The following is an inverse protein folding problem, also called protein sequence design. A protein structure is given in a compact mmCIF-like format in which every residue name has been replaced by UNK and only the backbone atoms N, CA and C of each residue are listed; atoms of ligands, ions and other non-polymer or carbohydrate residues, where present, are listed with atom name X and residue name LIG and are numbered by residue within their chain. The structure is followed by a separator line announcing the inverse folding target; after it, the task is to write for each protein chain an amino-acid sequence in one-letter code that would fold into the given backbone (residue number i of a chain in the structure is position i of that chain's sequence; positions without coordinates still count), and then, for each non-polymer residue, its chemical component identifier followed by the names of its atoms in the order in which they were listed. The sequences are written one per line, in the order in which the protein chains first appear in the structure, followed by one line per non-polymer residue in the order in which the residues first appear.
data_IF_845397358254
#
_entry.id   IF_845397358254
#
_cell.length_a   1.000
_cell.length_b   1.000
_cell.length_c   1.000
_cell.angle_alpha   90.00
_cell.angle_beta   90.00
_cell.angle_gamma   90.00
#
_symmetry.space_group_name_H-M   'P 1'
#
loop_
_entity.id
_entity.type
_entity.pdbx_description
1 polymer ?
#
# COMPACT_ATOMS: atom_id res chain seq x y z
N UNK A 1 2.88 68.77 -64.26
CA UNK A 1 4.32 68.01 -64.16
C UNK A 1 4.34 66.54 -64.21
N UNK A 2 3.80 65.73 -65.40
CA UNK A 2 5.44 65.35 -66.54
C UNK A 2 6.31 65.28 -66.02
N UNK A 3 7.19 63.67 -66.61
CA UNK A 3 7.49 63.08 -67.88
C UNK A 3 7.71 61.70 -67.18
N UNK A 4 7.61 60.48 -68.07
CA UNK A 4 8.04 59.70 -69.01
C UNK A 4 9.03 58.78 -68.30
N UNK A 5 8.65 57.33 -69.10
CA UNK A 5 8.93 56.36 -69.31
C UNK A 5 10.72 56.19 -69.05
N UNK A 6 10.91 54.15 -68.50
CA UNK A 6 11.64 53.72 -69.46
C UNK A 6 12.73 53.19 -69.62
N UNK A 7 13.50 52.15 -69.58
CA UNK A 7 14.42 51.58 -70.33
C UNK A 7 14.60 49.95 -69.33
N UNK A 8 15.03 49.38 -70.19
CA UNK A 8 15.59 47.58 -70.30
C UNK A 8 16.97 47.91 -69.86
N UNK A 9 17.86 46.70 -69.09
CA UNK A 9 18.88 46.14 -70.06
C UNK A 9 19.07 44.92 -68.52
N UNK A 10 18.84 43.74 -68.42
CA UNK A 10 19.67 42.64 -68.79
C UNK A 10 21.20 42.47 -68.18
N UNK A 11 21.20 41.35 -67.76
CA UNK A 11 22.08 40.44 -67.03
C UNK A 11 23.67 40.30 -65.97
N UNK A 12 23.17 39.84 -65.58
CA UNK A 12 24.12 38.93 -65.00
C UNK A 12 24.21 37.95 -63.78
N UNK A 13 24.66 36.53 -63.99
CA UNK A 13 24.95 35.29 -63.45
C UNK A 13 25.70 35.40 -62.16
N UNK A 14 25.38 35.38 -61.08
CA UNK A 14 26.23 34.60 -60.07
C UNK A 14 25.44 33.72 -58.87
N UNK A 15 25.61 32.25 -59.59
CA UNK A 15 25.45 31.68 -58.68
C UNK A 15 25.53 31.34 -57.35
N UNK A 16 25.17 31.81 -55.82
CA UNK A 16 25.34 31.88 -54.85
C UNK A 16 24.93 29.98 -54.64
N UNK A 17 25.91 28.69 -53.80
CA UNK A 17 25.47 27.90 -53.57
C UNK A 17 23.88 27.65 -51.76
N UNK A 18 23.28 27.05 -52.45
CA UNK A 18 22.18 26.47 -51.30
C UNK A 18 22.55 25.86 -50.31
N UNK A 19 23.39 26.30 -49.10
CA UNK A 19 23.73 25.90 -47.85
C UNK A 19 22.10 25.73 -47.24
N UNK A 20 21.59 24.26 -47.35
CA UNK A 20 20.41 23.51 -46.56
C UNK A 20 21.13 23.38 -45.17
N UNK A 21 21.26 24.63 -44.12
CA UNK A 21 21.09 24.59 -42.80
C UNK A 21 20.17 23.10 -42.41
N UNK A 22 20.47 22.05 -42.62
CA UNK A 22 19.46 20.79 -41.88
C UNK A 22 19.61 21.06 -40.21
N UNK A 23 18.69 21.75 -39.77
CA UNK A 23 18.49 22.12 -38.56
C UNK A 23 18.15 20.88 -37.92
N UNK A 24 18.70 19.72 -37.33
CA UNK A 24 18.54 18.68 -36.65
C UNK A 24 17.57 19.04 -35.55
N UNK A 25 16.52 18.45 -35.55
CA UNK A 25 15.72 19.08 -34.32
C UNK A 25 16.00 18.07 -33.80
N UNK A 26 17.10 17.87 -33.11
CA UNK A 26 17.67 17.07 -31.84
C UNK A 26 16.48 17.24 -30.82
N UNK A 27 15.19 16.46 -30.57
CA UNK A 27 14.43 16.14 -29.95
C UNK A 27 14.84 15.82 -28.41
N UNK A 28 15.18 17.46 -27.64
CA UNK A 28 15.30 17.60 -26.41
C UNK A 28 14.59 16.67 -25.02
N UNK A 29 14.98 15.27 -25.13
CA UNK A 29 14.35 14.54 -24.15
C UNK A 29 14.73 14.99 -22.81
N UNK A 30 14.38 16.16 -22.51
CA UNK A 30 14.25 16.46 -20.86
C UNK A 30 14.30 15.24 -20.27
N UNK A 31 14.73 15.05 -19.99
CA UNK A 31 15.11 14.02 -18.66
C UNK A 31 13.98 14.63 -17.30
N UNK A 32 13.42 14.13 -17.40
CA UNK A 32 12.52 14.45 -16.22
C UNK A 32 13.05 13.49 -14.93
N UNK A 33 13.70 14.17 -14.32
CA UNK A 33 13.82 14.07 -12.98
C UNK A 33 12.96 14.34 -12.09
N UNK A 34 12.20 12.82 -11.96
CA UNK A 34 10.65 13.07 -11.58
C UNK A 34 10.60 13.60 -10.28
N UNK A 35 9.23 14.22 -10.85
CA UNK A 35 8.62 14.70 -9.29
C UNK A 35 7.92 13.38 -8.66
N UNK A 36 8.26 12.47 -7.58
CA UNK A 36 7.44 11.67 -7.11
C UNK A 36 6.17 11.43 -7.44
N UNK A 37 5.25 10.90 -7.62
CA UNK A 37 3.92 10.90 -8.09
C UNK A 37 3.53 10.05 -6.88
N UNK A 38 1.77 10.62 -6.32
CA UNK A 38 1.34 10.71 -5.51
C UNK A 38 0.44 9.23 -5.11
N UNK A 39 0.20 8.50 -6.29
CA UNK A 39 0.09 7.51 -6.93
C UNK A 39 -0.14 6.19 -7.93
N UNK A 40 -0.48 5.43 -8.36
CA UNK A 40 -0.93 4.38 -9.44
C UNK A 40 -1.88 3.88 -8.75
N UNK A 41 -2.72 3.68 -10.52
CA UNK A 41 -3.94 3.65 -10.91
C UNK A 41 -4.06 1.89 -10.46
N UNK A 42 -2.92 1.44 -11.35
CA UNK A 42 -2.28 0.34 -11.13
C UNK A 42 -0.80 -0.14 -11.07
N UNK A 43 -0.97 -1.54 -10.49
CA UNK A 43 0.30 -1.88 -10.10
C UNK A 43 1.04 -3.54 -10.62
N UNK A 44 1.09 -2.87 -11.81
CA UNK A 44 1.38 -3.90 -12.99
C UNK A 44 2.80 -4.76 -13.16
N UNK A 45 3.92 -4.14 -11.54
CA UNK A 45 4.86 -5.08 -11.45
C UNK A 45 5.67 -4.82 -10.06
N UNK A 46 6.52 -6.05 -9.37
CA UNK A 46 7.13 -5.55 -7.80
C UNK A 46 7.43 -4.66 -8.04
N UNK A 47 8.59 -3.73 -9.15
CA UNK A 47 8.85 -2.62 -9.03
C UNK A 47 8.04 -1.65 -8.94
N UNK A 48 6.79 -1.42 -8.99
CA UNK A 48 5.65 -0.30 -9.14
C UNK A 48 5.60 -0.33 -7.70
N UNK A 49 5.04 -1.67 -7.01
CA UNK A 49 4.89 -1.75 -5.49
C UNK A 49 5.79 -1.06 -4.93
N UNK A 50 7.76 -1.42 -5.16
CA UNK A 50 8.36 -1.42 -4.36
C UNK A 50 8.70 0.56 -4.51
N UNK A 51 7.97 0.37 -5.51
CA UNK A 51 8.47 2.50 -5.65
C UNK A 51 7.56 3.06 -4.88
N UNK A 52 6.21 2.26 -4.18
CA UNK A 52 5.00 3.20 -3.70
C UNK A 52 5.10 2.64 -2.11
N UNK A 53 6.36 1.78 -1.71
CA UNK A 53 5.87 1.25 -0.52
C UNK A 53 6.78 1.60 0.39
N UNK A 54 6.23 1.72 1.70
CA UNK A 54 7.19 1.47 2.96
C UNK A 54 7.43 0.37 3.61
N UNK A 55 8.57 -0.22 4.05
CA UNK A 55 8.32 -1.08 4.81
C UNK A 55 8.67 -0.84 6.11
N UNK A 56 7.44 -1.64 7.20
CA UNK A 56 8.08 -1.81 8.19
C UNK A 56 9.10 -2.50 8.79
N UNK A 57 9.14 -2.44 10.16
CA UNK A 57 10.56 -3.26 10.88
C UNK A 57 11.31 -3.36 9.87
N UNK A 58 11.74 -2.50 9.08
CA UNK A 58 13.19 -2.92 7.96
C UNK A 58 14.36 -3.59 8.63
N UNK A 59 15.00 -4.39 7.91
CA UNK A 59 16.27 -5.11 7.89
C UNK A 59 15.88 -6.00 9.70
N UNK A 60 14.87 -6.55 9.55
CA UNK A 60 14.06 -7.49 10.43
C UNK A 60 13.27 -8.54 9.72
N UNK A 61 13.86 -9.99 10.30
CA UNK A 61 12.53 -11.16 9.34
C UNK A 61 10.94 -10.52 9.55
N UNK A 62 10.80 -9.70 9.93
CA UNK A 62 9.33 -8.85 10.27
C UNK A 62 9.32 -8.12 9.38
N UNK A 63 9.57 -7.59 8.44
CA UNK A 63 10.11 -6.55 7.80
C UNK A 63 8.96 -6.84 6.44
N UNK A 64 7.89 -5.44 7.03
CA UNK A 64 6.48 -5.63 5.90
C UNK A 64 6.48 -4.73 5.02
N UNK A 65 6.90 -4.42 3.66
CA UNK A 65 6.54 -3.87 3.07
C UNK A 65 5.36 -3.88 2.44
N UNK A 66 4.80 -2.62 2.19
CA UNK A 66 3.53 -2.01 1.98
C UNK A 66 2.85 -1.17 1.18
N UNK A 67 2.15 -0.52 1.46
CA UNK A 67 1.17 -0.05 0.09
C UNK A 67 -0.46 0.25 0.66
N UNK A 68 -0.67 1.65 0.98
CA UNK A 68 -2.01 1.85 1.33
C UNK A 68 -2.57 1.99 -0.04
N UNK A 69 -4.23 1.80 -0.05
CA UNK A 69 -4.62 1.81 -0.85
C UNK A 69 -6.11 2.44 -0.42
N UNK A 70 -7.00 3.25 -2.01
CA UNK A 70 -7.83 3.60 -1.52
C UNK A 70 -9.10 3.28 -2.95
N UNK A 71 -9.91 2.67 -2.93
CA UNK A 71 -11.03 2.71 -3.69
C UNK A 71 -12.00 3.57 -3.92
N UNK A 72 -12.63 3.96 -5.05
CA UNK A 72 -13.58 4.94 -4.92
C UNK A 72 -14.65 4.32 -5.72
N UNK A 73 -15.66 4.23 -5.26
CA UNK A 73 -16.56 2.95 -5.75
C UNK A 73 -17.84 3.85 -6.45
N UNK A 74 -17.46 5.05 -6.27
CA UNK A 74 -18.62 6.15 -7.03
C UNK A 74 -17.95 6.57 -9.14
N UNK A 75 -16.43 5.99 -8.91
CA UNK A 75 -15.65 6.08 -10.10
C UNK A 75 -15.38 4.52 -10.55
N UNK A 76 -16.62 4.00 -10.32
CA UNK A 76 -16.35 2.51 -10.66
C UNK A 76 -15.49 1.54 -10.44
N UNK A 77 -15.44 1.80 -8.79
CA UNK A 77 -13.76 0.67 -8.17
C UNK A 77 -12.55 1.19 -8.66
N UNK A 78 -12.71 2.76 -9.05
CA UNK A 78 -10.98 3.19 -9.42
C UNK A 78 -10.05 2.60 -7.97
N UNK A 79 -9.06 1.95 -8.14
CA UNK A 79 -7.92 2.27 -7.19
C UNK A 79 -7.23 2.84 -7.13
N UNK A 80 -6.62 3.45 -6.17
CA UNK A 80 -5.55 4.82 -6.35
C UNK A 80 -4.35 3.98 -5.06
N UNK A 81 -3.28 3.54 -5.81
CA UNK A 81 -2.41 2.74 -4.74
C UNK A 81 -0.98 3.77 -4.23
N UNK A 82 -1.55 4.44 -3.27
CA UNK A 82 -0.89 5.82 -2.48
C UNK A 82 0.50 5.51 -2.24
N UNK A 83 1.52 6.11 -2.91
CA UNK A 83 2.39 6.15 -2.53
C UNK A 83 3.03 6.76 -1.03
N UNK A 84 2.81 5.52 -0.10
CA UNK A 84 2.98 5.31 1.06
C UNK A 84 4.68 6.09 1.78
N UNK A 85 5.55 6.46 0.60
CA UNK A 85 6.08 7.13 1.23
C UNK A 85 6.10 8.59 1.80
N UNK A 86 5.11 9.17 0.68
CA UNK A 86 4.66 10.45 0.74
C UNK A 86 3.53 10.93 1.91
N UNK A 87 2.41 10.20 2.15
CA UNK A 87 1.50 10.15 2.71
C UNK A 87 1.60 8.81 4.00
N UNK A 88 1.36 9.64 5.12
CA UNK A 88 1.41 8.85 6.31
C UNK A 88 -0.02 8.42 6.78
N UNK A 89 -1.01 8.80 6.39
CA UNK A 89 -2.73 8.41 6.72
C UNK A 89 -3.36 8.38 5.36
N UNK A 90 -4.68 7.85 5.35
CA UNK A 90 -5.55 7.72 3.58
C UNK A 90 -5.83 8.97 3.66
N UNK A 91 -5.87 9.48 4.95
CA UNK A 91 -6.79 11.38 4.94
C UNK A 91 -6.50 12.30 4.34
N UNK A 92 -4.69 12.22 4.58
CA UNK A 92 -3.77 13.01 3.73
C UNK A 92 -3.97 13.20 2.55
N UNK A 93 -4.05 11.90 2.12
CA UNK A 93 -3.85 10.95 0.41
C UNK A 93 -5.55 11.92 -0.12
N UNK A 94 -6.70 11.85 0.79
CA UNK A 94 -7.77 12.22 0.05
C UNK A 94 -7.63 13.62 0.33
N UNK A 95 -7.61 14.03 1.05
CA UNK A 95 -7.29 15.64 1.30
C UNK A 95 -6.61 16.67 0.16
N UNK A 96 -4.95 15.70 -0.47
CA UNK A 96 -4.55 16.33 -1.18
C UNK A 96 -4.74 15.94 -2.67
N UNK A 97 -5.44 14.90 -2.98
CA UNK A 97 -6.54 14.88 -3.97
C UNK A 97 -7.71 14.73 -4.00
N UNK A 98 -7.71 15.83 -3.55
CA UNK A 98 -9.49 17.09 -3.34
C UNK A 98 -10.56 15.79 -3.83
N UNK A 99 -10.21 14.63 -2.90
CA UNK A 99 -11.32 13.39 -2.85
C UNK A 99 -12.49 13.57 -2.02
N UNK A 100 -12.04 14.59 -1.06
CA UNK A 100 -12.77 15.04 0.12
C UNK A 100 -12.22 16.36 0.61
N UNK A 101 -13.74 17.34 0.44
CA UNK A 101 -13.15 18.62 1.31
C UNK A 101 -12.04 18.95 2.28
N UNK A 102 -11.27 19.34 2.49
CA UNK A 102 -10.63 19.99 3.53
C UNK A 102 -11.52 20.23 5.05
N UNK A 103 -10.43 19.53 5.55
CA UNK A 103 -11.57 19.68 7.22
C UNK A 103 -12.40 18.83 7.73
N UNK A 104 -13.19 17.88 6.72
CA UNK A 104 -14.20 17.11 6.54
C UNK A 104 -13.94 15.68 7.53
N UNK A 105 -14.97 15.60 8.42
CA UNK A 105 -14.42 14.30 9.46
C UNK A 105 -14.67 13.50 8.17
N UNK A 106 -13.58 12.58 8.42
CA UNK A 106 -13.34 11.22 7.80
C UNK A 106 -13.46 9.95 8.21
N UNK A 107 -13.49 9.83 9.07
CA UNK A 107 -13.46 8.52 10.55
C UNK A 107 -14.95 8.05 9.83
N UNK A 108 -15.98 8.61 9.86
CA UNK A 108 -17.39 7.44 10.40
C UNK A 108 -17.83 7.32 8.94
N UNK A 109 -17.60 7.95 7.65
CA UNK A 109 -17.70 7.78 6.66
C UNK A 109 -16.53 6.90 5.44
N UNK A 110 -15.76 6.82 6.27
CA UNK A 110 -14.89 5.37 5.67
C UNK A 110 -14.57 4.25 6.23
N UNK A 111 -14.66 4.40 7.00
CA UNK A 111 -14.67 3.18 8.53
C UNK A 111 -16.20 2.38 8.66
N UNK A 112 -16.70 3.09 8.84
CA UNK A 112 -18.12 2.95 9.74
C UNK A 112 -19.09 2.73 8.64
N UNK A 113 -19.71 3.82 7.49
CA UNK A 113 -20.80 3.64 6.89
C UNK A 113 -20.67 2.50 6.13
N UNK A 114 -21.98 1.89 6.06
CA UNK A 114 -21.97 0.32 4.89
C UNK A 114 -22.20 1.01 3.71
N UNK A 115 -22.51 2.24 3.29
CA UNK A 115 -22.70 2.62 1.88
C UNK A 115 -21.74 3.45 1.15
N UNK A 116 -20.64 3.87 2.05
CA UNK A 116 -19.45 4.59 2.04
C UNK A 116 -19.16 4.09 0.62
N UNK A 117 -18.45 5.65 0.11
CA UNK A 117 -17.82 5.86 -0.68
C UNK A 117 -16.33 5.67 -0.95
N UNK A 118 -15.89 5.61 0.25
CA UNK A 118 -14.43 4.87 -0.15
C UNK A 118 -14.10 3.43 0.50
N UNK A 119 -13.50 2.70 0.33
CA UNK A 119 -12.76 1.16 1.04
C UNK A 119 -10.92 1.47 0.82
N UNK A 120 -10.72 1.53 2.14
CA UNK A 120 -9.43 2.02 2.23
C UNK A 120 -8.77 0.90 2.61
N UNK A 121 -7.44 0.70 2.67
CA UNK A 121 -6.52 -0.65 3.31
C UNK A 121 -5.77 -0.72 2.68
N UNK A 122 -4.29 -1.40 3.28
CA UNK A 122 -2.93 -1.99 2.94
C UNK A 122 -3.03 -2.90 1.81
N UNK A 123 -2.15 -3.01 1.04
CA UNK A 123 -1.27 -3.88 0.17
C UNK A 123 -0.13 -4.21 1.05
N UNK A 124 0.37 -5.80 1.66
CA UNK A 124 1.45 -5.89 1.97
C UNK A 124 1.92 -7.04 1.61
N UNK A 125 3.11 -6.81 1.39
CA UNK A 125 4.30 -8.51 1.22
C UNK A 125 4.27 -9.45 1.90
N UNK A 126 3.49 -10.28 2.54
CA UNK A 126 4.16 -11.45 3.38
C UNK A 126 5.26 -12.52 2.98
N UNK A 127 6.32 -11.82 3.76
CA UNK A 127 7.60 -12.75 3.83
C UNK A 127 7.37 -14.39 3.71
N UNK A 128 6.76 -14.54 4.99
CA UNK A 128 6.98 -15.76 5.53
C UNK A 128 6.14 -16.51 4.78
N UNK A 129 5.25 -16.47 3.94
CA UNK A 129 4.74 -17.27 3.12
C UNK A 129 4.56 -16.88 1.70
N UNK A 130 5.69 -16.11 1.64
CA UNK A 130 5.63 -15.68 -0.17
C UNK A 130 4.39 -14.78 -0.69
N UNK A 131 3.48 -14.55 -0.51
CA UNK A 131 2.03 -13.92 -0.72
C UNK A 131 2.27 -12.36 -0.69
N UNK A 132 1.25 -11.76 -1.44
CA UNK A 132 0.74 -10.35 -1.16
C UNK A 132 -0.71 -10.68 -0.43
N UNK A 133 -0.70 -9.83 0.41
CA UNK A 133 -1.77 -9.77 1.31
C UNK A 133 -2.54 -8.30 1.29
N UNK A 134 -4.28 -8.27 1.23
CA UNK A 134 -4.80 -6.62 1.71
C UNK A 134 -5.48 -6.75 2.85
N UNK A 135 -5.50 -5.88 3.67
CA UNK A 135 -6.44 -5.61 4.86
C UNK A 135 -6.91 -4.25 5.43
N UNK A 136 -7.90 -4.66 5.78
CA UNK A 136 -8.60 -3.32 6.58
C UNK A 136 -7.81 -3.26 8.31
N UNK A 137 -8.13 -1.65 8.29
CA UNK A 137 -8.40 -1.45 10.12
C UNK A 137 -8.93 -2.37 10.97
N UNK A 138 -8.31 -2.91 11.93
CA UNK A 138 -9.48 -4.16 12.83
C UNK A 138 -10.87 -3.37 12.86
N UNK A 139 -10.73 -2.00 13.13
CA UNK A 139 -11.82 -1.25 13.77
C UNK A 139 -12.97 -0.85 12.59
N UNK A 140 -12.34 -1.32 11.46
CA UNK A 140 -12.98 -1.13 10.01
C UNK A 140 -14.88 -2.04 10.42
N UNK A 141 -15.88 -1.37 9.98
CA UNK A 141 -16.95 -2.46 9.82
C UNK A 141 -17.57 -2.90 8.21
N UNK A 142 -16.37 -3.38 7.44
CA UNK A 142 -16.88 -3.35 6.33
C UNK A 142 -17.55 -4.80 5.97
N UNK A 143 -18.66 -4.98 5.47
CA UNK A 143 -19.35 -6.51 5.41
C UNK A 143 -19.24 -6.70 4.47
N UNK A 144 -19.67 -8.07 4.13
CA UNK A 144 -19.33 -9.09 2.96
C UNK A 144 -19.14 -8.44 1.33
N UNK A 145 -20.48 -7.38 1.27
CA UNK A 145 -20.42 -6.39 -0.18
C UNK A 145 -19.18 -5.42 -0.22
N UNK A 146 -18.64 -4.78 0.54
CA UNK A 146 -17.32 -4.34 0.46
C UNK A 146 -16.41 -4.99 0.62
N UNK A 147 -16.10 -5.73 0.84
CA UNK A 147 -15.03 -7.06 1.18
C UNK A 147 -14.48 -7.19 0.00
N UNK A 148 -15.82 -8.30 -0.41
CA UNK A 148 -16.14 -8.43 -1.77
C UNK A 148 -15.54 -7.55 -3.23
N UNK A 149 -16.47 -6.41 -3.37
CA UNK A 149 -15.87 -5.16 -3.99
C UNK A 149 -14.38 -4.63 -4.25
N UNK A 150 -13.72 -4.72 -2.89
CA UNK A 150 -12.34 -4.78 -2.55
C UNK A 150 -11.40 -5.33 -3.11
N UNK A 151 -11.76 -6.53 -3.01
CA UNK A 151 -11.24 -7.91 -3.46
C UNK A 151 -11.13 -8.06 -5.32
N UNK A 152 -12.15 -7.83 -5.52
CA UNK A 152 -12.24 -7.79 -6.91
C UNK A 152 -11.20 -6.48 -7.85
N UNK A 153 -11.62 -5.27 -7.03
CA UNK A 153 -10.80 -4.24 -8.00
C UNK A 153 -9.01 -4.34 -7.20
N UNK A 154 -8.92 -4.96 -6.34
CA UNK A 154 -7.47 -5.27 -6.31
C UNK A 154 -6.79 -6.42 -7.26
N UNK A 155 -7.84 -7.12 -7.00
CA UNK A 155 -7.36 -8.08 -8.39
C UNK A 155 -7.21 -8.27 -9.27
N UNK A 156 -7.91 -7.26 -9.82
CA UNK A 156 -8.01 -6.72 -11.26
C UNK A 156 -6.70 -5.82 -11.95
N UNK A 157 -6.25 -5.02 -10.87
CA UNK A 157 -5.41 -3.93 -11.15
C UNK A 157 -4.43 -4.19 -10.40
N UNK A 158 -3.55 -5.53 -9.66
CA UNK A 158 -2.48 -6.05 -8.84
C UNK A 158 -2.00 -7.22 -10.19
N UNK A 159 -0.83 -6.95 -9.90
CA UNK A 159 -0.25 -7.60 -11.08
C UNK A 159 0.18 -9.43 -10.63
N UNK A 160 -0.26 -9.50 -8.84
CA UNK A 160 -0.06 -10.98 -8.52
C UNK A 160 -1.47 -10.79 -7.61
N UNK A 161 -2.38 -11.96 -7.46
CA UNK A 161 -3.03 -12.66 -6.58
C UNK A 161 -2.67 -12.27 -5.11
N UNK A 162 -4.15 -10.98 -4.51
CA UNK A 162 -3.98 -10.42 -3.42
C UNK A 162 -4.78 -11.22 -3.06
N UNK A 163 -4.99 -12.16 -1.45
CA UNK A 163 -5.54 -12.70 -1.05
C UNK A 163 -6.16 -11.70 0.65
N UNK A 164 -6.86 -11.38 0.51
CA UNK A 164 -7.83 -10.69 1.95
C UNK A 164 -7.17 -11.50 3.31
N UNK A 165 -7.11 -10.73 4.19
CA UNK A 165 -6.52 -10.65 5.59
C UNK A 165 -7.18 -10.43 6.45
N UNK A 166 -8.13 -10.78 7.16
CA UNK A 166 -9.09 -10.12 8.39
C UNK A 166 -8.27 -10.18 9.55
N UNK A 167 -8.45 -8.80 10.02
CA UNK A 167 -8.05 -7.88 11.02
C UNK A 167 -8.68 -8.64 12.59
N UNK A 168 -10.36 -8.85 12.61
CA UNK A 168 -10.97 -8.72 13.65
C UNK A 168 -12.29 -9.77 13.51
N UNK A 169 -12.30 -10.34 14.54
CA UNK A 169 -13.33 -11.72 14.53
C UNK A 169 -15.05 -10.98 13.54
N UNK A 170 -15.38 -9.94 13.30
CA UNK A 170 -16.20 -9.63 12.55
C UNK A 170 -15.82 -9.49 11.29
N UNK A 171 -14.61 -9.04 10.99
CA UNK A 171 -14.21 -9.25 9.34
C UNK A 171 -13.88 -10.71 8.90
N UNK A 172 -13.63 -11.68 9.68
CA UNK A 172 -12.98 -13.05 9.62
C UNK A 172 -14.61 -13.61 9.33
N UNK A 173 -15.64 -13.16 10.41
CA UNK A 173 -17.34 -13.35 9.72
C UNK A 173 -17.66 -13.28 8.42
N UNK A 174 -17.38 -11.86 8.18
CA UNK A 174 -18.10 -11.20 7.04
C UNK A 174 -17.25 -11.75 5.60
N UNK A 175 -16.07 -11.79 5.54
CA UNK A 175 -15.24 -12.75 4.68
C UNK A 175 -15.59 -14.26 4.91
N UNK A 176 -16.31 -14.92 5.78
CA UNK A 176 -16.32 -16.45 5.35
C UNK A 176 -17.59 -16.65 4.82
N UNK A 177 -17.29 -17.13 3.55
CA UNK A 177 -18.31 -18.07 3.11
C UNK A 177 -18.71 -16.79 1.57
N UNK A 178 -17.98 -16.23 0.99
CA UNK A 178 -18.23 -15.20 0.01
C UNK A 178 -17.28 -15.78 -1.10
N UNK A 179 -16.31 -16.40 -1.15
CA UNK A 179 -15.83 -16.76 -2.10
C UNK A 179 -14.17 -16.47 -2.67
N UNK A 180 -13.73 -15.33 -1.80
CA UNK A 180 -12.49 -14.86 -2.17
C UNK A 180 -11.57 -15.85 -1.53
N UNK A 181 -10.46 -15.22 -2.42
CA UNK A 181 -9.05 -15.52 -1.46
C UNK A 181 -8.79 -15.16 -0.21
N UNK A 182 -8.52 -15.99 0.75
CA UNK A 182 -8.26 -15.68 2.24
C UNK A 182 -7.05 -16.18 3.08
N UNK A 183 -6.18 -15.05 3.57
CA UNK A 183 -4.93 -15.61 4.38
C UNK A 183 -5.05 -15.52 5.49
N UNK A 184 -5.28 -16.10 6.80
CA UNK A 184 -5.80 -16.40 7.93
C UNK A 184 -3.98 -15.92 8.53
N UNK A 185 -4.01 -15.14 9.90
CA UNK A 185 -2.95 -14.50 10.46
C UNK A 185 -1.95 -15.66 10.92
N UNK A 186 -2.82 -16.79 11.35
CA UNK A 186 -2.48 -18.03 11.66
C UNK A 186 -1.58 -18.78 10.87
N UNK A 187 -1.79 -18.72 9.52
CA UNK A 187 -1.05 -18.87 8.49
C UNK A 187 -0.09 -18.52 7.67
N UNK A 188 0.19 -17.09 8.28
CA UNK A 188 1.45 -15.83 8.35
C UNK A 188 2.32 -16.66 9.67
N UNK A 189 2.13 -16.72 10.39
CA UNK A 189 2.46 -17.13 11.84
C UNK A 189 2.79 -18.44 11.65
N UNK A 190 2.25 -19.71 11.31
CA UNK A 190 3.05 -21.41 11.16
C UNK A 190 4.53 -20.89 10.85
N UNK A 191 4.76 -20.16 9.75
CA UNK A 191 6.32 -20.31 9.12
C UNK A 191 7.21 -18.94 9.58
N UNK A 192 7.09 -18.47 10.32
CA UNK A 192 7.45 -17.29 11.93
C UNK A 192 8.03 -18.42 12.62
N UNK A 193 9.32 -17.80 12.29
CA UNK A 193 10.52 -18.32 13.06
C UNK A 193 10.45 -17.41 14.94
N UNK A 194 11.00 -18.53 15.64
CA UNK A 194 11.58 -18.06 16.91
C UNK A 194 11.72 -16.25 17.15
N UNK A 195 10.83 -15.41 17.82
CA UNK A 195 11.15 -14.16 18.17
C UNK A 195 11.38 -14.01 19.47
N UNK A 196 12.77 -13.97 20.21
CA UNK A 196 12.92 -13.76 21.37
C UNK A 196 13.06 -12.16 21.57
N UNK A 197 11.74 -11.97 22.08
CA UNK A 197 11.15 -10.26 22.81
C UNK A 197 12.18 -9.41 23.35
N UNK A 198 13.02 -10.52 24.88
CA UNK A 198 14.19 -9.81 25.33
C UNK A 198 15.39 -10.95 25.40
N UNK A 199 15.98 -10.77 24.44
CA UNK A 199 17.49 -11.35 24.57
C UNK A 199 18.19 -11.91 26.60
N UNK A 200 18.22 -12.94 26.36
CA UNK A 200 18.64 -13.21 28.00
C UNK A 200 18.91 -14.49 27.73
N UNK A 201 19.84 -15.11 29.23
CA UNK A 201 19.90 -16.41 29.49
C UNK A 201 18.98 -16.47 31.25
N UNK A 202 18.74 -17.24 31.23
CA UNK A 202 18.62 -17.89 32.46
C UNK A 202 18.26 -19.38 32.55
N UNK A 203 18.17 -19.76 33.62
CA UNK A 203 18.23 -21.58 34.29
C UNK A 203 16.99 -21.39 34.87
N UNK A 204 16.27 -21.94 34.51
CA UNK A 204 14.53 -22.40 35.85
C UNK A 204 14.03 -23.94 35.35
N UNK A 205 13.15 -24.22 36.25
CA UNK A 205 12.40 -25.23 35.81
C UNK A 205 11.34 -24.42 34.92
N UNK A 206 11.35 -25.83 33.90
CA UNK A 206 10.12 -25.20 32.47
C UNK A 206 8.77 -25.66 33.39
N UNK A 207 8.15 -24.64 33.46
CA UNK A 207 6.74 -24.69 33.36
C UNK A 207 5.30 -24.58 32.27
N UNK A 208 4.90 -25.76 32.20
CA UNK A 208 4.03 -25.20 30.43
C UNK A 208 2.50 -25.18 31.26
N UNK A 209 1.83 -23.58 31.37
CA UNK A 209 0.71 -23.49 31.13
C UNK A 209 -0.28 -23.49 30.17
N UNK A 210 -1.30 -24.30 30.24
CA UNK A 210 -2.29 -24.80 29.13
C UNK A 210 -3.05 -23.03 28.77
N UNK A 211 -3.71 -22.59 30.14
CA UNK A 211 -4.40 -21.45 30.52
C UNK A 211 -4.18 -20.99 32.02
N UNK A 212 -3.89 -19.83 31.91
CA UNK A 212 -3.30 -18.99 33.19
C UNK A 212 -4.68 -18.45 33.72
N UNK A 213 -4.76 -19.11 35.31
CA UNK A 213 -5.96 -18.63 35.83
C UNK A 213 -5.71 -18.57 37.72
N UNK A 214 -6.42 -18.03 38.03
CA UNK A 214 -6.18 -17.95 39.74
C UNK A 214 -5.66 -19.12 40.40
N UNK A 215 -5.84 -20.32 40.11
CA UNK A 215 -5.63 -21.27 40.34
C UNK A 215 -4.25 -21.88 40.14
N UNK A 216 -3.25 -20.93 39.42
CA UNK A 216 -2.40 -21.80 38.74
C UNK A 216 -1.15 -21.19 39.40
N UNK A 217 -0.27 -21.72 40.05
CA UNK A 217 1.13 -21.27 40.92
C UNK A 217 2.35 -20.95 39.92
N UNK A 218 2.94 -19.75 40.00
CA UNK A 218 4.35 -19.82 39.29
C UNK A 218 5.12 -19.48 40.26
N UNK A 219 6.15 -20.36 40.51
CA UNK A 219 7.38 -19.86 41.25
C UNK A 219 8.44 -19.20 41.08
N UNK A 220 9.34 -18.86 41.97
CA UNK A 220 10.45 -17.65 41.13
C UNK A 220 10.99 -18.48 40.56
N UNK A 221 11.75 -19.42 40.45
CA UNK A 221 12.25 -20.14 39.75
C UNK A 221 12.30 -21.27 38.62
N UNK A 222 10.80 -20.43 38.07
CA UNK A 222 10.53 -20.88 36.76
C UNK A 222 10.27 -20.28 35.53
N UNK A 223 10.49 -20.94 34.17
CA UNK A 223 10.55 -20.47 33.00
C UNK A 223 8.98 -21.16 32.41
N UNK A 224 8.20 -19.90 32.41
CA UNK A 224 6.82 -20.24 32.27
C UNK A 224 6.51 -20.37 30.36
N UNK A 225 6.23 -20.97 30.00
CA UNK A 225 5.43 -21.70 28.61
C UNK A 225 3.60 -21.27 28.01
N UNK A 226 3.51 -20.51 28.03
CA UNK A 226 2.08 -19.86 27.85
C UNK A 226 1.17 -20.25 26.40
N UNK A 227 0.45 -20.97 25.83
CA UNK A 227 -0.54 -21.17 24.88
C UNK A 227 -0.57 -19.93 24.05
N UNK A 228 -1.42 -19.29 25.39
CA UNK A 228 -1.72 -17.82 24.86
C UNK A 228 -1.04 -16.21 25.64
N UNK A 229 -1.19 -15.22 25.56
CA UNK A 229 -0.74 -14.23 26.14
C UNK A 229 -2.00 -14.01 27.03
N UNK A 230 -2.17 -13.82 27.95
CA UNK A 230 -3.37 -13.32 29.18
C UNK A 230 -3.69 -11.98 29.36
N UNK A 231 -4.63 -11.61 28.61
CA UNK A 231 -4.62 -10.23 28.60
C UNK A 231 -4.23 -9.50 30.36
N UNK A 232 -4.22 -10.45 31.69
CA UNK A 232 -3.78 -9.97 32.97
C UNK A 232 -2.06 -10.08 33.50
N UNK A 233 -1.30 -10.51 32.76
CA UNK A 233 -0.01 -10.46 33.17
C UNK A 233 0.30 -8.81 33.03
N UNK A 234 0.86 -8.74 34.73
CA UNK A 234 1.59 -7.50 34.61
C UNK A 234 2.97 -7.41 34.12
N UNK A 235 3.22 -6.12 34.02
CA UNK A 235 4.28 -6.20 33.09
C UNK A 235 5.65 -6.66 33.90
N UNK A 236 5.90 -7.15 33.53
CA UNK A 236 7.25 -8.33 33.46
C UNK A 236 8.43 -7.03 32.98
N UNK A 237 9.21 -7.22 34.06
CA UNK A 237 10.60 -6.37 33.41
C UNK A 237 11.27 -7.73 33.41
N UNK A 238 11.62 -7.76 32.04
CA UNK A 238 12.74 -8.30 31.53
C UNK A 238 14.26 -8.45 32.26
#
# INVERSE_FOLDING_TARGET
MIYFFQKCCQASFLLAPLFLLSFNLQAQSASNEGKAVNYLSEITSRKDFDSLARIYHQGTPYSLPHVMFVIDRRSSNKVYYINTNLFRFHKDFLFAEYLVPRGADVHKPIYIDADRRFIVGTVAWQQTIEKYTWELWEGDTAGPELIKAADAALNQSFFSPVGFKPNSPEQDSASSGIGIGRILQSEIDRNSEYLALNTGRAVGRIHIIEKLDDTVEIGDNEIVVLRELPISLPPVRG
#
